data_IF_545298375629
#
_entry.id   IF_545298375629
#
_cell.length_a   1.000
_cell.length_b   1.000
_cell.length_c   1.000
_cell.angle_alpha   90.00
_cell.angle_beta   90.00
_cell.angle_gamma   90.00
#
_symmetry.space_group_name_H-M   'P 1'
#
loop_
_entity.id
_entity.type
_entity.pdbx_description
1 polymer ?
#
# COMPACT_ATOMS: atom_id res chain seq x y z
N UNK A 1 -28.17 -18.11 6.89
CA UNK A 1 -28.81 -16.89 7.19
C UNK A 1 -27.88 -15.74 7.02
N UNK A 2 -27.73 -15.05 5.97
CA UNK A 2 -26.84 -13.73 5.50
C UNK A 2 -27.25 -12.71 6.62
N UNK A 3 -27.04 -12.90 8.14
CA UNK A 3 -27.35 -11.30 9.07
C UNK A 3 -25.37 -10.71 8.78
N UNK A 4 -25.17 -10.01 7.77
CA UNK A 4 -23.75 -8.97 7.67
C UNK A 4 -24.00 -7.98 8.82
N UNK A 5 -23.05 -7.88 9.26
CA UNK A 5 -23.05 -6.14 10.51
C UNK A 5 -22.40 -5.48 9.84
N UNK A 6 -22.78 -4.04 10.34
CA UNK A 6 -22.39 -2.77 9.96
C UNK A 6 -22.20 -1.47 10.88
N UNK A 7 -21.19 -1.45 11.10
CA UNK A 7 -20.41 -0.65 11.92
C UNK A 7 -20.14 0.85 11.55
N UNK A 8 -20.51 2.08 12.07
CA UNK A 8 -20.57 3.59 11.59
C UNK A 8 -19.87 4.25 12.66
N UNK A 9 -18.88 5.21 12.06
CA UNK A 9 -18.10 5.81 13.05
C UNK A 9 -17.64 7.03 13.02
N UNK A 10 -17.95 8.29 13.36
CA UNK A 10 -18.08 9.21 12.91
C UNK A 10 -16.85 10.25 14.05
N UNK A 11 -16.17 10.50 14.05
CA UNK A 11 -15.47 11.34 15.53
C UNK A 11 -14.93 10.21 16.34
N UNK A 12 -13.44 11.01 16.91
CA UNK A 12 -13.02 10.19 18.20
C UNK A 12 -12.03 9.22 18.63
N UNK A 13 -11.54 8.76 19.62
CA UNK A 13 -10.59 7.63 19.23
C UNK A 13 -10.81 6.23 19.91
N UNK A 14 -10.28 5.78 19.24
CA UNK A 14 -9.98 3.96 19.56
C UNK A 14 -8.73 4.32 19.76
N UNK A 15 -7.87 2.95 21.10
CA UNK A 15 -7.32 2.64 21.45
C UNK A 15 -7.23 1.15 22.22
N UNK A 16 -6.23 0.80 21.50
CA UNK A 16 -5.73 -0.74 21.83
C UNK A 16 -4.28 -0.86 22.45
N UNK A 17 -4.18 -1.58 23.55
CA UNK A 17 -2.62 -1.74 24.49
C UNK A 17 -2.62 -2.75 24.49
N UNK A 18 -3.27 -4.33 24.29
CA UNK A 18 -2.91 -5.72 24.17
C UNK A 18 -1.94 -6.35 22.96
N UNK A 19 -1.93 -7.28 23.23
CA UNK A 19 -1.24 -8.31 22.42
C UNK A 19 -2.16 -8.72 21.28
N UNK A 20 -1.76 -8.93 20.26
CA UNK A 20 -3.10 -9.24 19.34
C UNK A 20 -3.97 -8.88 19.43
N UNK A 21 -4.42 -7.35 19.45
CA UNK A 21 -5.03 -6.47 19.60
C UNK A 21 -5.95 -5.45 18.47
N UNK A 22 -6.59 -5.32 17.52
CA UNK A 22 -6.87 -4.57 16.72
C UNK A 22 -8.02 -3.38 17.24
N UNK A 23 -7.53 -2.45 16.78
CA UNK A 23 -8.00 -1.31 17.08
C UNK A 23 -9.20 -1.33 16.37
N UNK A 24 -9.91 -1.65 14.71
CA UNK A 24 -10.77 -1.62 14.47
C UNK A 24 -10.84 -3.38 13.60
N UNK A 25 -12.04 -3.99 13.53
CA UNK A 25 -12.22 -5.14 13.11
C UNK A 25 -12.80 -5.33 12.30
N UNK A 26 -13.23 -5.86 11.09
CA UNK A 26 -14.03 -5.72 10.30
C UNK A 26 -14.52 -7.62 9.72
N UNK A 27 -15.13 -8.56 10.15
CA UNK A 27 -14.41 -9.73 9.66
C UNK A 27 -15.56 -10.55 9.41
N UNK A 28 -15.84 -11.65 8.57
CA UNK A 28 -16.46 -12.45 7.92
C UNK A 28 -17.84 -11.19 6.89
N UNK A 29 -17.61 -10.61 6.12
CA UNK A 29 -17.91 -9.72 5.49
C UNK A 29 -19.05 -8.48 6.05
N UNK A 30 -18.60 -8.35 7.47
CA UNK A 30 -18.75 -7.51 8.18
C UNK A 30 -18.64 -6.13 7.12
N UNK A 31 -18.59 -4.67 7.81
CA UNK A 31 -18.79 -3.20 6.71
C UNK A 31 -18.46 -2.95 8.21
N UNK A 32 -17.26 -2.03 7.75
CA UNK A 32 -16.65 -0.47 8.93
C UNK A 32 -16.86 0.41 8.00
N UNK A 33 -17.20 1.48 8.43
CA UNK A 33 -17.76 2.85 7.85
C UNK A 33 -16.67 3.92 9.04
N UNK A 34 -15.69 4.63 8.84
CA UNK A 34 -14.72 5.26 9.85
C UNK A 34 -14.66 6.60 9.07
N UNK A 35 -15.14 7.82 9.60
CA UNK A 35 -14.39 8.92 9.42
C UNK A 35 -14.10 10.03 10.40
N UNK A 36 -13.20 10.65 10.59
CA UNK A 36 -12.47 11.74 11.28
C UNK A 36 -11.91 10.85 13.01
N UNK A 37 -11.50 9.77 12.90
CA UNK A 37 -11.08 9.09 13.49
C UNK A 37 -9.41 9.18 13.99
N UNK A 38 -9.40 8.90 15.00
CA UNK A 38 -7.57 8.41 15.68
C UNK A 38 -7.64 7.38 16.25
N UNK A 39 -6.91 6.19 15.88
CA UNK A 39 -7.11 4.57 15.97
C UNK A 39 -5.56 4.40 16.28
N UNK A 40 -5.71 3.93 17.08
CA UNK A 40 -4.17 3.40 17.77
C UNK A 40 -4.21 2.18 18.50
N UNK A 41 -3.19 1.04 17.83
CA UNK A 41 -2.92 -0.01 18.65
C UNK A 41 -1.90 -0.49 18.87
N UNK A 42 -1.40 0.02 20.53
CA UNK A 42 -0.04 -0.27 20.65
C UNK A 42 0.99 -1.16 20.44
N UNK A 43 0.38 -2.29 19.98
CA UNK A 43 1.35 -3.35 20.09
C UNK A 43 1.08 -4.67 18.79
N UNK A 44 -0.08 -4.22 18.32
CA UNK A 44 -0.43 -5.08 17.13
C UNK A 44 -0.63 -4.09 15.68
N UNK A 45 -2.09 -4.19 15.22
CA UNK A 45 -2.46 -3.72 13.98
C UNK A 45 -3.97 -2.47 14.11
N UNK A 46 -3.90 -1.80 13.27
CA UNK A 46 -4.93 -0.70 14.00
C UNK A 46 -6.06 -0.99 13.01
N UNK A 47 -6.37 -0.91 11.59
CA UNK A 47 -7.71 -1.75 11.34
C UNK A 47 -7.00 -2.96 10.40
N UNK A 48 -7.96 -4.08 10.85
CA UNK A 48 -8.13 -5.43 10.50
C UNK A 48 -9.17 -5.55 9.70
N UNK A 49 -8.77 -6.47 8.35
CA UNK A 49 -9.64 -7.08 7.35
C UNK A 49 -9.57 -8.73 7.79
N UNK A 50 -10.84 -9.40 7.78
CA UNK A 50 -10.95 -10.76 7.95
C UNK A 50 -11.55 -11.42 7.34
N UNK A 51 -11.41 -12.51 6.06
CA UNK A 51 -12.15 -13.13 5.56
C UNK A 51 -13.56 -12.47 4.76
N UNK A 52 -13.23 -11.71 4.43
CA UNK A 52 -14.13 -10.79 3.01
C UNK A 52 -14.68 -9.37 4.07
N UNK A 53 -13.92 -9.45 4.86
CA UNK A 53 -14.27 -7.65 5.69
C UNK A 53 -14.26 -6.36 4.93
N UNK A 54 -15.29 -5.67 4.99
CA UNK A 54 -15.20 -4.58 4.09
C UNK A 54 -14.73 -2.60 5.60
N UNK A 55 -14.27 -2.26 4.61
CA UNK A 55 -14.05 -0.95 5.47
C UNK A 55 -13.73 0.07 4.44
N UNK A 56 -14.30 1.38 4.98
CA UNK A 56 -14.23 2.65 4.23
C UNK A 56 -13.69 3.70 5.15
N UNK A 57 -12.60 3.89 5.13
CA UNK A 57 -11.59 4.97 6.30
C UNK A 57 -11.33 5.93 5.92
N UNK A 58 -12.14 7.33 6.31
CA UNK A 58 -11.93 8.98 5.24
C UNK A 58 -11.14 9.16 6.69
N UNK A 59 -10.59 10.30 6.47
CA UNK A 59 -9.64 11.42 6.63
C UNK A 59 -9.60 11.00 8.42
N UNK A 60 -9.01 9.75 8.80
CA UNK A 60 -8.80 9.08 9.84
C UNK A 60 -7.12 8.87 9.90
N UNK A 61 -6.51 8.97 11.36
CA UNK A 61 -5.00 8.91 11.60
C UNK A 61 -5.34 7.33 11.80
N UNK A 62 -4.41 6.53 11.36
CA UNK A 62 -4.48 5.21 11.91
C UNK A 62 -3.02 4.63 12.29
N UNK A 63 -2.58 4.27 13.52
CA UNK A 63 -1.64 4.01 13.95
C UNK A 63 -1.52 2.69 14.65
N UNK A 64 -0.67 1.85 14.31
CA UNK A 64 -0.88 0.39 14.50
C UNK A 64 1.14 -0.18 14.54
N UNK A 65 1.36 -0.65 15.78
CA UNK A 65 2.89 -1.41 15.77
C UNK A 65 3.21 -2.10 14.52
N UNK A 66 2.51 -3.22 14.01
CA UNK A 66 3.21 -4.19 13.19
C UNK A 66 2.43 -3.68 11.79
N UNK A 67 1.24 -3.36 11.49
CA UNK A 67 0.64 -2.43 10.58
C UNK A 67 -0.80 -1.63 11.08
N UNK A 68 -0.64 -0.34 10.17
CA UNK A 68 -1.57 0.47 10.26
C UNK A 68 -2.80 -0.72 9.48
N UNK A 69 -2.49 -1.34 8.37
CA UNK A 69 -4.15 -1.86 7.71
C UNK A 69 -3.10 -3.43 7.70
N UNK A 70 -4.14 -4.32 8.51
CA UNK A 70 -4.04 -5.78 8.42
C UNK A 70 -4.91 -6.30 7.44
N UNK A 71 -4.66 -7.06 6.42
CA UNK A 71 -5.86 -8.00 5.88
C UNK A 71 -5.60 -9.09 5.76
N UNK A 72 -5.84 -10.28 6.57
CA UNK A 72 -5.80 -11.53 6.46
C UNK A 72 -7.09 -12.18 5.85
N UNK A 73 -6.75 -13.86 5.28
CA UNK A 73 -8.25 -15.04 5.71
C UNK A 73 -8.93 -13.94 4.04
N UNK A 74 -8.36 -13.45 2.93
CA UNK A 74 -9.48 -13.17 1.97
C UNK A 74 -9.29 -14.63 1.37
N UNK A 75 -10.89 -15.06 0.81
CA UNK A 75 -10.61 -15.84 -0.46
C UNK A 75 -11.09 -15.22 -1.53
N UNK A 76 -10.94 -15.27 -3.02
CA UNK A 76 -11.84 -15.25 -3.96
C UNK A 76 -13.13 -15.30 -3.93
N UNK A 77 -13.63 -16.07 -2.92
CA UNK A 77 -15.14 -16.26 -3.08
C UNK A 77 -15.23 -14.72 -2.06
N UNK A 78 -14.51 -13.99 -0.99
CA UNK A 78 -14.56 -13.31 0.03
C UNK A 78 -13.19 -12.39 0.56
N UNK A 79 -13.11 -11.81 -0.97
CA UNK A 79 -11.97 -10.84 -0.79
C UNK A 79 -11.78 -9.95 0.25
N UNK A 80 -11.30 -9.47 0.76
CA UNK A 80 -11.18 -7.91 2.05
C UNK A 80 -10.94 -6.79 0.69
N UNK A 81 -12.00 -6.09 1.21
CA UNK A 81 -12.24 -4.82 0.43
C UNK A 81 -12.13 -3.27 1.32
N UNK A 82 -10.64 -2.60 1.40
CA UNK A 82 -10.25 -1.73 1.86
C UNK A 82 -10.37 -0.46 0.89
N UNK A 83 -10.64 0.30 1.60
CA UNK A 83 -11.14 2.10 1.01
C UNK A 83 -9.94 2.91 1.84
N UNK A 84 -9.19 3.48 1.72
CA UNK A 84 -8.62 4.82 2.89
C UNK A 84 -8.62 5.90 2.46
N UNK A 85 -9.53 6.99 2.03
CA UNK A 85 -9.72 8.76 1.54
C UNK A 85 -9.10 9.22 2.54
N UNK A 86 -7.70 10.08 2.12
CA UNK A 86 -7.32 10.95 3.07
C UNK A 86 -6.65 10.23 3.97
N UNK A 87 -6.95 11.12 5.00
CA UNK A 87 -5.76 10.45 6.78
C UNK A 87 -4.38 10.54 6.60
N UNK A 88 -3.84 9.77 7.41
CA UNK A 88 -2.22 9.41 7.63
C UNK A 88 -2.53 7.99 8.49
N UNK A 89 -1.33 7.25 7.71
CA UNK A 89 -0.70 5.61 8.10
C UNK A 89 0.74 6.23 8.86
N UNK A 90 0.85 5.44 9.78
CA UNK A 90 1.84 5.76 10.71
C UNK A 90 1.98 3.93 11.38
N UNK A 91 3.00 3.33 11.77
CA UNK A 91 3.56 2.30 12.40
C UNK A 91 4.62 2.59 13.59
N UNK A 92 4.46 2.25 14.50
CA UNK A 92 5.85 2.17 15.77
C UNK A 92 7.03 1.15 15.53
N UNK A 93 6.89 0.16 15.25
CA UNK A 93 7.75 -0.63 14.78
C UNK A 93 8.22 -0.87 13.54
N UNK A 94 9.85 -0.29 13.20
CA UNK A 94 10.64 0.13 12.13
C UNK A 94 10.44 -0.88 10.69
N UNK A 95 9.92 -1.98 11.06
CA UNK A 95 9.54 -3.11 10.10
C UNK A 95 7.72 -2.95 9.68
N UNK A 96 7.29 -2.25 10.28
CA UNK A 96 6.21 -2.48 10.43
C UNK A 96 5.74 -1.73 8.82
N UNK A 97 4.32 -2.33 8.37
CA UNK A 97 3.62 -1.86 7.34
C UNK A 97 2.60 -0.79 7.05
N UNK A 98 2.46 0.08 6.10
CA UNK A 98 1.47 0.96 6.10
C UNK A 98 0.44 0.23 5.66
N UNK A 99 0.29 -1.14 4.65
CA UNK A 99 -0.83 -1.99 4.50
C UNK A 99 0.15 -3.47 4.43
N UNK A 100 -0.72 -4.37 5.32
CA UNK A 100 0.38 -5.53 5.38
C UNK A 100 -1.08 -6.52 5.02
N UNK A 101 -0.91 -7.36 3.68
CA UNK A 101 -1.86 -8.74 3.30
C UNK A 101 -1.05 -9.90 3.99
N UNK A 102 -1.57 -10.40 4.86
CA UNK A 102 -0.57 -11.34 5.61
C UNK A 102 -1.18 -13.06 4.33
N UNK A 103 -2.31 -12.96 4.63
CA UNK A 103 -3.23 -14.11 3.34
C UNK A 103 -4.03 -13.46 2.55
N UNK A 104 -4.37 -14.27 1.51
CA UNK A 104 -5.85 -14.30 0.69
C UNK A 104 -6.02 -13.25 -0.20
N UNK A 105 -7.21 -12.96 -0.98
CA UNK A 105 -7.45 -11.74 -1.69
C UNK A 105 -7.82 -10.86 -0.66
N UNK A 106 -7.17 -9.50 -1.35
CA UNK A 106 -7.74 -8.48 -1.01
C UNK A 106 -7.45 -7.80 -2.08
N UNK A 107 -8.61 -6.23 -1.90
CA UNK A 107 -8.27 -5.14 -2.83
C UNK A 107 -8.67 -3.64 -2.33
N UNK A 108 -7.26 -3.16 -2.11
CA UNK A 108 -6.65 -2.09 -1.80
C UNK A 108 -7.10 -0.81 -2.44
N UNK A 109 -8.03 0.13 -1.86
CA UNK A 109 -7.92 1.43 -2.85
C UNK A 109 -7.15 2.52 -1.82
N UNK A 110 -6.25 3.30 -2.63
CA UNK A 110 -5.87 4.52 -1.89
C UNK A 110 -6.63 5.98 -2.16
N UNK A 111 -7.49 6.79 -1.75
CA UNK A 111 -7.99 8.14 -2.32
C UNK A 111 -7.03 9.31 -1.67
N UNK A 112 -6.77 10.13 -2.46
CA UNK A 112 -6.39 11.22 -1.62
C UNK A 112 -5.15 11.54 -0.60
N UNK A 113 -4.54 10.50 -0.73
CA UNK A 113 -3.51 9.95 0.40
C UNK A 113 -2.08 10.59 0.28
N UNK A 114 -1.41 11.23 1.13
CA UNK A 114 -0.61 11.69 0.70
C UNK A 114 0.86 11.78 1.76
N UNK A 115 0.40 11.00 2.88
CA UNK A 115 1.31 11.00 3.94
C UNK A 115 1.24 9.49 4.62
N UNK A 116 1.66 8.41 4.42
CA UNK A 116 2.54 7.20 5.22
C UNK A 116 3.47 7.31 5.49
N UNK A 117 3.89 7.36 7.02
CA UNK A 117 4.97 7.54 7.95
C UNK A 117 5.87 5.87 7.63
N UNK A 118 5.18 5.00 7.62
CA UNK A 118 6.18 3.17 7.34
C UNK A 118 7.23 3.45 6.37
N UNK A 119 8.49 2.28 6.85
CA UNK A 119 9.32 2.41 5.92
C UNK A 119 8.78 1.85 4.30
N UNK A 120 8.00 0.81 4.77
CA UNK A 120 6.88 -0.32 4.22
C UNK A 120 5.81 -0.06 3.58
N UNK A 121 5.37 0.71 2.48
CA UNK A 121 4.23 1.13 2.03
C UNK A 121 3.30 -0.23 2.25
N UNK A 122 3.45 -1.17 1.19
CA UNK A 122 2.97 -2.43 0.94
C UNK A 122 3.95 -3.82 1.51
N UNK A 123 3.23 -4.45 1.96
CA UNK A 123 3.98 -5.76 2.08
C UNK A 123 3.13 -6.92 2.12
N UNK A 124 3.46 -7.91 1.12
CA UNK A 124 2.12 -8.84 0.57
C UNK A 124 2.90 -10.21 1.05
N UNK A 125 2.61 -11.01 1.88
CA UNK A 125 2.90 -12.50 2.45
C UNK A 125 2.55 -13.37 1.79
N UNK A 126 2.34 -14.58 2.49
CA UNK A 126 2.40 -15.82 1.56
C UNK A 126 0.81 -15.95 1.06
N UNK A 127 0.20 -15.71 0.32
CA UNK A 127 -0.72 -15.76 -1.00
C UNK A 127 -0.82 -16.09 -2.42
N UNK A 128 -1.55 -17.00 -3.25
CA UNK A 128 -2.17 -16.74 -4.05
C UNK A 128 -2.96 -16.63 -4.78
N UNK A 129 -3.86 -15.89 -3.78
CA UNK A 129 -5.02 -15.58 -4.21
C UNK A 129 -4.77 -13.71 -4.77
N UNK A 130 -5.74 -12.98 -5.56
CA UNK A 130 -5.05 -12.18 -5.97
C UNK A 130 -5.43 -11.26 -4.77
N UNK A 131 -4.22 -10.19 -5.50
CA UNK A 131 -4.28 -9.12 -4.59
C UNK A 131 -4.28 -7.63 -5.27
N UNK A 132 -5.31 -6.45 -5.21
CA UNK A 132 -5.10 -5.30 -5.88
C UNK A 132 -4.59 -4.09 -4.92
N UNK A 133 -3.75 -3.37 -5.65
CA UNK A 133 -3.47 -1.75 -5.18
C UNK A 133 -3.71 -0.87 -5.42
N UNK A 134 -4.31 -0.25 -5.44
CA UNK A 134 -5.00 0.71 -6.37
C UNK A 134 -4.95 2.13 -5.69
N UNK A 135 -3.94 3.44 -6.59
CA UNK A 135 -4.35 4.42 -6.35
C UNK A 135 -4.86 5.51 -6.93
N UNK A 136 -5.67 6.69 -6.30
CA UNK A 136 -6.59 7.56 -6.98
C UNK A 136 -5.83 8.76 -6.47
N UNK A 137 -5.66 9.76 -7.30
CA UNK A 137 -4.72 11.40 -6.53
C UNK A 137 -3.90 11.05 -5.48
N UNK A 138 -3.08 10.09 -5.42
CA UNK A 138 -2.62 10.15 -3.66
C UNK A 138 -0.82 10.08 -4.06
N UNK A 139 0.15 10.00 -3.57
CA UNK A 139 1.87 10.34 -3.00
C UNK A 139 1.49 9.31 -2.21
N UNK A 140 2.22 7.87 -2.39
CA UNK A 140 2.87 7.51 -1.85
C UNK A 140 4.35 7.28 -1.91
N UNK A 141 5.03 6.89 -0.94
CA UNK A 141 6.20 7.21 -0.32
C UNK A 141 6.32 5.67 0.97
N UNK A 142 7.84 4.91 0.07
CA UNK A 142 7.97 3.92 0.69
C UNK A 142 8.38 2.57 0.01
N UNK A 143 8.55 1.37 0.47
CA UNK A 143 8.68 -0.31 -0.01
C UNK A 143 7.72 -0.73 -0.56
N UNK A 144 7.79 -0.85 -1.25
CA UNK A 144 6.51 -2.04 -1.90
C UNK A 144 7.41 -3.86 -1.96
N UNK A 145 7.01 -4.78 -0.76
CA UNK A 145 7.45 -6.08 -1.15
C UNK A 145 6.29 -7.19 -1.22
N UNK A 146 6.09 -7.31 -2.58
CA UNK A 146 5.34 -8.10 -3.12
C UNK A 146 5.42 -9.00 -4.40
N UNK A 147 6.55 -9.34 -4.37
CA UNK A 147 7.69 -10.39 -5.04
C UNK A 147 6.34 -11.56 -5.58
N UNK A 148 5.36 -11.39 -6.14
CA UNK A 148 4.28 -12.65 -7.11
C UNK A 148 3.43 -12.26 -7.78
N UNK A 149 3.38 -12.75 -8.48
CA UNK A 149 2.85 -12.12 -9.97
C UNK A 149 1.36 -12.36 -10.06
N UNK A 150 0.52 -12.63 -9.27
CA UNK A 150 -0.65 -12.26 -8.50
C UNK A 150 -0.87 -10.79 -7.40
N UNK A 151 -0.03 -10.17 -7.55
CA UNK A 151 0.13 -8.41 -6.93
C UNK A 151 0.03 -7.90 -8.08
N UNK A 152 -1.00 -6.84 -7.93
CA UNK A 152 -1.05 -5.89 -9.37
C UNK A 152 -1.56 -4.55 -8.73
N UNK A 153 -0.56 -3.62 -9.01
CA UNK A 153 -0.67 -2.63 -8.67
C UNK A 153 -0.81 -0.98 -9.51
N UNK A 154 -1.94 -0.60 -9.02
CA UNK A 154 -2.21 0.53 -10.28
C UNK A 154 -1.98 1.64 -9.41
N UNK A 155 -1.54 2.78 -10.72
CA UNK A 155 -1.64 4.60 -10.32
C UNK A 155 -1.98 4.96 -11.21
N UNK A 156 -3.41 5.66 -11.03
CA UNK A 156 -4.35 6.88 -11.95
C UNK A 156 -3.28 8.25 -12.75
N UNK A 157 -3.39 8.87 -13.23
CA UNK A 157 -2.96 9.82 -13.38
C UNK A 157 -2.34 11.29 -12.72
N UNK A 158 -3.31 10.98 -11.57
CA UNK A 158 -2.82 12.06 -10.75
C UNK A 158 -2.11 11.48 -9.24
N UNK A 159 -1.48 10.45 -9.52
CA UNK A 159 -1.24 9.82 -8.47
C UNK A 159 0.61 9.69 -8.87
N UNK A 160 1.40 9.42 -7.63
CA UNK A 160 2.91 8.97 -7.54
C UNK A 160 3.12 8.27 -6.56
N UNK A 161 4.10 7.41 -7.29
CA UNK A 161 5.01 6.60 -6.22
C UNK A 161 6.32 6.84 -6.45
N UNK A 162 6.91 7.15 -5.16
CA UNK A 162 8.12 7.03 -4.54
C UNK A 162 9.11 6.41 -3.68
N UNK A 163 9.91 5.80 -4.42
CA UNK A 163 10.48 4.68 -3.78
C UNK A 163 11.67 5.09 -2.54
N UNK A 164 11.39 4.67 -1.77
CA UNK A 164 12.94 5.27 -0.73
C UNK A 164 13.55 3.66 -0.48
N UNK A 165 13.39 2.37 -1.09
CA UNK A 165 13.99 1.15 -1.06
C UNK A 165 13.77 0.26 -2.21
N UNK A 166 14.74 -0.76 -1.84
CA UNK A 166 14.49 -1.66 -3.37
C UNK A 166 12.79 -2.12 -2.93
N UNK A 167 12.26 -2.34 -4.35
CA UNK A 167 10.22 -2.80 -4.43
C UNK A 167 10.55 -3.74 -4.98
N UNK A 168 9.44 -4.79 -4.84
CA UNK A 168 9.28 -5.97 -6.20
C UNK A 168 7.59 -5.99 -6.25
N UNK A 169 7.25 -5.81 -7.14
CA UNK A 169 5.79 -6.02 -7.34
C UNK A 169 5.22 -7.05 -8.48
N UNK A 170 4.31 -7.57 -8.23
CA UNK A 170 4.35 -9.29 -9.36
C UNK A 170 3.34 -8.21 -10.66
N UNK A 171 2.85 -6.99 -10.70
CA UNK A 171 2.68 -6.34 -11.98
C UNK A 171 2.31 -4.69 -11.74
N UNK A 172 2.83 -3.90 -12.35
CA UNK A 172 2.68 -2.17 -12.20
C UNK A 172 1.73 -2.26 -13.32
N UNK A 173 0.93 -1.18 -13.45
CA UNK A 173 0.26 -0.55 -14.35
C UNK A 173 -0.20 1.06 -13.88
N UNK A 174 0.98 1.88 -14.66
CA UNK A 174 1.20 3.52 -14.44
C UNK A 174 0.47 4.41 -15.66
N UNK A 175 -0.68 5.25 -14.84
CA UNK A 175 -1.03 6.42 -16.19
C UNK A 175 -0.17 7.39 -15.04
N UNK A 176 0.39 7.41 -13.49
CA UNK A 176 1.08 7.95 -13.29
C UNK A 176 2.88 8.85 -12.79
N UNK A 177 3.12 9.13 -12.30
CA UNK A 177 4.20 9.21 -11.62
C UNK A 177 5.16 8.38 -10.91
N UNK A 178 6.14 7.41 -11.51
CA UNK A 178 7.06 6.78 -10.51
C UNK A 178 8.83 7.43 -10.53
N UNK A 179 9.18 7.68 -9.23
CA UNK A 179 10.52 8.16 -8.99
C UNK A 179 11.37 7.08 -8.03
N UNK A 180 12.38 6.40 -8.95
CA UNK A 180 13.08 5.43 -8.67
C UNK A 180 14.15 6.23 -7.63
N UNK A 181 14.33 6.67 -6.43
CA UNK A 181 15.51 7.08 -5.69
C UNK A 181 14.67 8.47 -5.19
N UNK A 182 16.08 9.23 -4.72
CA UNK A 182 15.75 10.69 -4.88
C UNK A 182 17.16 11.46 -5.03
N UNK A 183 16.88 12.69 -4.74
CA UNK A 183 17.74 13.61 -5.28
C UNK A 183 19.01 13.81 -3.75
N UNK A 184 18.68 12.94 -2.88
CA UNK A 184 19.31 12.55 -1.65
C UNK A 184 20.38 11.35 -1.88
N UNK A 185 20.66 11.05 -2.79
CA UNK A 185 21.24 9.54 -3.37
C UNK A 185 20.83 7.99 -2.83
N UNK A 186 19.59 8.30 -2.03
CA UNK A 186 18.48 7.28 -1.91
C UNK A 186 18.62 6.42 -3.27
N UNK A 187 18.90 5.27 -3.25
CA UNK A 187 18.88 4.10 -4.25
C UNK A 187 18.04 3.42 -4.27
N UNK A 188 16.76 3.37 -4.67
CA UNK A 188 15.81 2.09 -4.62
C UNK A 188 15.71 1.71 -6.28
N UNK A 189 15.82 0.01 -6.29
CA UNK A 189 15.70 -0.79 -7.11
C UNK A 189 13.98 -1.12 -7.40
N UNK A 190 13.42 -1.42 -8.71
CA UNK A 190 12.16 -1.64 -9.09
C UNK A 190 12.43 -2.80 -9.57
N UNK A 191 11.86 -4.13 -8.89
CA UNK A 191 11.78 -5.22 -9.80
C UNK A 191 10.22 -5.93 -10.01
N UNK A 192 9.66 -5.94 -10.91
CA UNK A 192 8.67 -5.79 -11.62
C UNK A 192 8.65 -7.37 -12.60
N UNK A 193 7.37 -7.92 -12.49
CA UNK A 193 6.81 -9.17 -13.38
C UNK A 193 6.57 -8.35 -14.84
N UNK A 194 5.37 -7.70 -14.54
CA UNK A 194 4.64 -7.04 -15.79
C UNK A 194 4.53 -5.88 -15.63
N UNK A 195 5.36 -5.03 -16.23
CA UNK A 195 5.51 -3.32 -16.44
C UNK A 195 4.47 -2.83 -17.49
N UNK A 196 3.88 -2.00 -17.12
CA UNK A 196 3.21 -1.33 -18.13
C UNK A 196 2.94 0.33 -17.56
N UNK A 197 3.51 0.94 -18.41
CA UNK A 197 3.17 2.54 -18.15
C UNK A 197 2.81 3.41 -19.46
N UNK A 198 1.90 4.17 -19.34
CA UNK A 198 0.59 4.10 -20.17
C UNK A 198 1.72 5.85 -20.50
N UNK A 199 0.73 6.56 -21.53
CA UNK A 199 0.94 7.49 -22.23
C UNK A 199 0.96 8.94 -21.32
N UNK A 200 0.31 9.09 -20.45
CA UNK A 200 0.59 10.20 -19.37
C UNK A 200 1.53 9.61 -18.62
N UNK A 201 2.34 8.29 -18.05
CA UNK A 201 3.50 8.00 -17.46
C UNK A 201 4.72 8.64 -17.14
N UNK A 202 5.16 8.98 -16.35
CA UNK A 202 6.33 9.53 -15.85
C UNK A 202 7.52 8.67 -14.91
N UNK A 203 9.07 8.47 -15.69
CA UNK A 203 9.20 7.57 -14.77
C UNK A 203 10.70 8.51 -14.58
N UNK A 204 10.78 8.88 -13.06
CA UNK A 204 12.03 9.84 -12.72
C UNK A 204 13.10 8.86 -12.36
N UNK A 205 14.40 8.41 -12.89
CA UNK A 205 15.38 8.18 -12.35
C UNK A 205 16.50 8.77 -11.88
N UNK A 206 16.88 8.58 -10.78
CA UNK A 206 18.32 8.69 -9.73
C UNK A 206 19.15 7.90 -9.84
N UNK A 207 19.68 7.91 -10.80
CA UNK A 207 21.49 7.30 -10.92
C UNK A 207 22.31 7.52 -9.86
N UNK A 208 22.84 6.37 -9.08
CA UNK A 208 24.15 7.07 -8.08
C UNK A 208 25.04 6.12 -8.93
N UNK A 209 26.81 7.09 -8.59
CA UNK A 209 27.47 6.46 -9.20
C UNK A 209 28.31 5.37 -8.77
N UNK A 210 27.69 5.14 -7.07
CA UNK A 210 27.87 3.89 -6.77
C UNK A 210 27.28 2.34 -6.55
N UNK A 211 25.87 2.29 -7.68
CA UNK A 211 25.47 1.69 -7.46
C UNK A 211 25.57 0.97 -8.94
N UNK A 212 25.62 -0.47 -8.79
CA UNK A 212 26.05 -1.02 -10.04
C UNK A 212 24.95 -2.05 -10.61
N UNK A 213 23.34 -1.77 -9.84
CA UNK A 213 22.45 -2.52 -10.06
C UNK A 213 21.28 -1.64 -10.92
N UNK A 214 20.60 -2.25 -12.23
CA UNK A 214 19.75 -1.39 -12.20
C UNK A 214 18.23 -1.39 -11.90
N UNK A 215 18.19 0.65 -12.09
CA UNK A 215 17.00 0.89 -11.31
C UNK A 215 15.78 0.13 -11.14
N UNK A 216 15.14 -0.18 -13.05
CA UNK A 216 14.15 -0.79 -12.82
C UNK A 216 15.07 -2.45 -13.63
N UNK A 217 14.51 -3.63 -12.94
CA UNK A 217 13.98 -4.77 -14.11
C UNK A 217 12.24 -5.49 -13.81
N UNK A 218 12.19 -5.74 -15.14
CA UNK A 218 11.15 -6.03 -15.69
C UNK A 218 11.10 -7.11 -16.31
N UNK A 219 10.12 -8.29 -16.31
CA UNK A 219 9.81 -9.92 -16.75
C UNK A 219 9.75 -9.45 -18.35
N UNK A 220 8.27 -8.99 -18.32
CA UNK A 220 8.13 -8.41 -19.56
C UNK A 220 7.50 -6.64 -19.79
N UNK A 221 7.82 -5.58 -20.61
CA UNK A 221 7.69 -4.21 -20.40
C UNK A 221 6.36 -3.80 -21.89
N UNK A 222 6.00 -2.82 -21.50
CA UNK A 222 5.02 -1.70 -22.28
C UNK A 222 5.02 -0.39 -21.69
N UNK A 223 6.07 0.41 -23.08
CA UNK A 223 6.44 1.38 -22.12
C UNK A 223 6.01 2.50 -23.15
N UNK A 224 4.98 3.33 -22.86
CA UNK A 224 4.43 4.39 -23.86
C UNK A 224 4.75 6.06 -23.24
N UNK A 225 5.50 5.86 -21.72
CA UNK A 225 5.72 7.23 -20.77
C UNK A 225 6.79 7.62 -21.57
N UNK A 226 6.81 8.86 -20.93
CA UNK A 226 8.23 10.17 -20.15
C UNK A 226 9.14 9.66 -19.50
N UNK A 227 10.39 8.96 -19.70
CA UNK A 227 11.65 8.87 -19.24
C UNK A 227 12.29 9.83 -18.74
N UNK A 228 12.86 10.15 -17.51
CA UNK A 228 13.53 11.24 -16.54
C UNK A 228 14.78 10.39 -16.38
N UNK A 229 15.99 10.93 -16.60
CA UNK A 229 16.97 10.43 -15.89
C UNK A 229 18.22 11.72 -15.13
N UNK A 230 18.07 11.58 -14.44
CA UNK A 230 18.94 12.66 -13.62
C UNK A 230 20.26 12.65 -12.82
N UNK A 231 20.56 12.70 -13.41
CA UNK A 231 22.22 12.30 -12.74
C UNK A 231 22.38 12.91 -11.17
N UNK A 232 22.85 12.05 -10.15
CA UNK A 232 23.25 12.67 -8.77
C UNK A 232 24.68 13.12 -9.05
N UNK A 233 25.07 14.63 -9.01
CA UNK A 233 25.94 15.30 -8.45
C UNK A 233 26.18 15.42 -6.86
N UNK A 234 27.03 14.24 -6.16
CA UNK A 234 27.40 14.34 -5.25
C UNK A 234 28.43 15.12 -4.90
#
# INVERSE_FOLDING_TARGET
YNAKSSLTLNGGTVHTSGENSYGLRAADQATLNATDLTVTSDKSYGVALENGGHATITNSKVEGADAGYYLVKGKKAYTNELTVDGGSIATSNADGSAFLVDSGAANITVKNFNTATPDNLLTVNTTTDAVTFNAENSTLTGVINANTDNVSMSLDNTSRWVLTGNSSVGNLTSSGRVTLGDANGNVGTLNVGNLTLNNDSVTDVWPSTASTAAPNTAQQATLACTLNITGFEG
#
